data_IF_743690590506
#
_entry.id   IF_743690590506
#
_cell.length_a   1.000
_cell.length_b   1.000
_cell.length_c   1.000
_cell.angle_alpha   90.00
_cell.angle_beta   90.00
_cell.angle_gamma   90.00
#
_symmetry.space_group_name_H-M   'P 1'
#
loop_
_entity.id
_entity.type
_entity.pdbx_description
1 polymer ?
#
# COMPACT_ATOMS: atom_id res chain seq x y z
N UNK A 1 27.83 34.41 4.33
CA UNK A 1 26.52 33.90 4.13
C UNK A 1 26.15 33.12 4.84
N UNK A 2 25.35 33.05 6.43
CA UNK A 2 24.61 32.23 6.93
C UNK A 2 23.85 31.75 6.93
N UNK A 3 24.06 30.40 5.72
CA UNK A 3 23.24 29.15 5.56
C UNK A 3 22.52 28.69 6.88
N UNK A 4 21.30 29.09 7.04
CA UNK A 4 20.52 28.57 7.74
C UNK A 4 19.60 27.29 7.74
N UNK A 5 20.35 26.22 8.04
CA UNK A 5 20.33 24.84 7.90
C UNK A 5 18.67 25.00 8.83
N UNK A 6 17.22 24.54 7.90
CA UNK A 6 16.37 24.50 8.76
C UNK A 6 16.38 22.83 8.92
N UNK A 7 16.70 22.91 10.64
CA UNK A 7 16.48 21.38 10.78
C UNK A 7 15.36 20.80 10.71
N UNK A 8 14.80 20.06 9.80
CA UNK A 8 13.71 19.28 10.11
C UNK A 8 13.69 18.21 11.20
N UNK A 9 12.10 18.34 11.89
CA UNK A 9 11.81 17.41 12.73
C UNK A 9 12.11 16.11 12.76
N UNK A 10 12.81 15.67 11.96
CA UNK A 10 13.92 14.07 11.30
C UNK A 10 14.71 14.27 12.10
N UNK A 11 14.86 14.34 13.37
CA UNK A 11 16.43 14.29 14.40
C UNK A 11 15.98 12.81 14.89
N UNK A 12 14.86 12.22 14.87
CA UNK A 12 14.15 11.30 15.72
C UNK A 12 14.49 10.02 14.49
N UNK A 13 14.25 9.84 13.81
CA UNK A 13 13.88 9.27 12.43
C UNK A 13 15.37 8.20 12.23
N UNK A 14 15.16 7.00 12.27
CA UNK A 14 16.39 5.80 12.15
C UNK A 14 16.34 4.37 11.92
N UNK A 15 17.26 4.16 10.89
CA UNK A 15 16.88 2.98 10.34
C UNK A 15 17.79 1.78 11.33
N UNK A 16 17.51 0.48 11.24
CA UNK A 16 18.25 -0.27 12.34
C UNK A 16 18.38 -1.56 10.88
N UNK A 17 19.21 -2.52 10.19
CA UNK A 17 19.40 -2.97 9.70
C UNK A 17 19.42 -4.14 10.47
N UNK A 18 18.70 -5.65 9.88
CA UNK A 18 18.69 -6.77 10.58
C UNK A 18 20.26 -7.55 9.69
N UNK A 19 20.45 -7.42 8.68
CA UNK A 19 21.61 -7.64 8.08
C UNK A 19 21.99 -6.16 7.32
N UNK A 20 21.99 -6.01 5.72
CA UNK A 20 22.29 -4.54 5.32
C UNK A 20 21.46 -3.89 4.59
N UNK A 21 21.45 -3.05 4.60
CA UNK A 21 20.65 -1.74 3.80
C UNK A 21 21.04 -1.24 2.83
N UNK A 22 21.10 -1.61 1.53
CA UNK A 22 21.59 -0.47 0.20
C UNK A 22 21.07 0.74 0.07
N UNK A 23 21.37 1.60 0.19
CA UNK A 23 20.45 3.31 -0.56
C UNK A 23 20.63 3.18 -1.98
N UNK A 24 19.87 3.22 -2.49
CA UNK A 24 19.58 4.12 -3.56
C UNK A 24 19.22 5.44 -3.72
N UNK A 25 19.76 6.23 -4.75
CA UNK A 25 19.08 7.64 -5.41
C UNK A 25 18.83 7.86 -6.81
N UNK A 26 17.65 7.38 -7.70
CA UNK A 26 17.49 7.21 -9.03
C UNK A 26 17.72 5.67 -9.00
N UNK A 27 18.75 5.26 -9.55
CA UNK A 27 18.90 4.12 -10.35
C UNK A 27 20.36 3.38 -9.65
N UNK A 28 21.45 5.05 -9.48
CA UNK A 28 22.12 4.58 -8.24
C UNK A 28 22.23 4.52 -6.67
N UNK A 29 23.27 3.40 -6.54
CA UNK A 29 23.67 2.90 -5.26
C UNK A 29 24.40 3.67 -4.65
N UNK A 30 24.04 4.59 -3.84
CA UNK A 30 24.67 5.73 -2.99
C UNK A 30 25.60 5.16 -1.34
N UNK A 31 25.27 4.45 -1.42
CA UNK A 31 25.28 3.55 0.14
C UNK A 31 25.18 2.81 0.58
N UNK A 32 25.14 1.86 1.93
CA UNK A 32 25.14 0.48 2.40
C UNK A 32 25.12 1.12 4.23
N UNK A 33 23.94 0.46 4.52
CA UNK A 33 24.46 0.06 6.45
C UNK A 33 24.53 -1.49 6.81
N UNK A 34 24.98 -1.64 7.39
CA UNK A 34 24.83 -2.76 8.30
C UNK A 34 25.27 -2.23 9.38
N UNK A 35 24.88 -1.45 10.40
CA UNK A 35 24.42 -0.52 11.79
C UNK A 35 23.21 0.08 11.60
N UNK A 36 22.94 0.59 13.18
CA UNK A 36 21.62 1.84 13.11
C UNK A 36 22.25 2.80 12.73
N UNK A 37 21.51 3.57 12.29
CA UNK A 37 21.84 5.28 11.26
C UNK A 37 20.80 6.02 11.33
N UNK A 38 21.01 7.22 11.28
CA UNK A 38 19.60 8.03 11.03
C UNK A 38 19.01 7.52 9.74
N UNK A 39 18.14 8.15 9.73
CA UNK A 39 17.58 7.41 8.36
C UNK A 39 17.56 8.36 7.27
N UNK A 40 17.22 8.27 6.23
CA UNK A 40 17.96 8.71 4.80
C UNK A 40 16.44 8.88 4.05
N UNK A 41 15.89 9.96 4.46
CA UNK A 41 14.83 10.54 3.99
C UNK A 41 14.40 10.28 2.88
N UNK A 42 13.74 10.15 1.91
CA UNK A 42 12.99 10.12 0.51
C UNK A 42 14.06 9.26 -0.15
N UNK A 43 14.77 8.27 0.23
CA UNK A 43 16.24 7.32 -0.28
C UNK A 43 15.49 6.25 -1.02
N UNK A 44 15.41 5.69 -1.56
CA UNK A 44 15.18 4.08 -1.64
C UNK A 44 15.79 2.92 -1.16
N UNK A 45 15.10 2.06 -0.08
CA UNK A 45 16.07 1.23 0.43
C UNK A 45 15.62 -0.15 0.18
N UNK A 46 16.95 -1.08 -0.37
CA UNK A 46 16.74 -2.31 -0.32
C UNK A 46 17.19 -3.21 0.92
N UNK A 47 16.70 -4.09 1.63
CA UNK A 47 16.80 -4.83 2.36
C UNK A 47 17.47 -6.15 2.40
N UNK A 48 18.42 -6.33 3.44
CA UNK A 48 19.04 -7.60 2.85
C UNK A 48 18.87 -8.55 4.05
N UNK A 49 18.19 -9.23 4.06
CA UNK A 49 17.54 -9.09 6.01
C UNK A 49 16.76 -8.02 6.14
N UNK A 50 15.87 -8.61 7.01
CA UNK A 50 15.11 -7.55 7.75
C UNK A 50 15.48 -5.92 8.23
N UNK A 51 14.54 -5.08 8.09
CA UNK A 51 15.53 -4.08 8.15
C UNK A 51 14.05 -3.23 8.73
N UNK A 52 14.27 -2.28 10.23
CA UNK A 52 13.38 -1.47 10.88
C UNK A 52 13.60 -0.04 10.47
N UNK A 53 12.65 0.73 10.68
CA UNK A 53 12.55 1.99 10.60
C UNK A 53 11.76 2.74 11.64
N UNK A 54 12.59 3.27 12.21
CA UNK A 54 11.45 3.94 13.51
C UNK A 54 11.11 5.47 13.33
N UNK A 55 10.48 6.19 13.42
CA UNK A 55 9.99 7.40 13.27
C UNK A 55 8.54 7.88 14.78
N UNK A 56 8.54 9.03 14.72
CA UNK A 56 7.78 9.54 15.55
C UNK A 56 6.22 8.77 15.98
N UNK A 57 5.23 7.69 16.56
CA UNK A 57 4.49 7.34 16.24
C UNK A 57 4.23 6.41 15.16
N UNK A 58 5.41 6.40 14.11
CA UNK A 58 5.49 4.65 12.99
C UNK A 58 6.65 4.01 13.25
N UNK A 59 6.81 2.73 13.24
CA UNK A 59 7.59 1.69 12.72
C UNK A 59 7.18 0.74 12.04
N UNK A 60 8.53 1.29 10.87
CA UNK A 60 8.52 0.10 9.89
C UNK A 60 9.11 -1.28 9.81
N UNK A 61 8.84 -2.23 9.52
CA UNK A 61 9.64 -3.60 9.47
C UNK A 61 9.60 -3.60 7.79
N UNK A 62 10.66 -3.50 6.96
CA UNK A 62 11.03 -4.05 5.68
C UNK A 62 11.99 -5.38 5.54
N UNK A 63 10.64 -6.35 5.23
CA UNK A 63 10.89 -7.85 5.49
C UNK A 63 12.30 -8.17 4.13
N UNK A 64 13.13 -8.98 4.15
CA UNK A 64 14.07 -9.49 3.38
C UNK A 64 13.49 -9.19 2.13
N UNK A 65 14.76 -8.49 1.28
CA UNK A 65 14.94 -8.33 -0.44
C UNK A 65 13.51 -7.28 -0.50
N UNK A 66 12.55 -6.57 1.05
CA UNK A 66 11.84 -5.29 0.11
C UNK A 66 12.61 -4.38 -0.34
N UNK A 67 11.74 -3.54 -1.47
CA UNK A 67 12.58 -2.18 -1.44
C UNK A 67 11.15 -1.32 -1.18
N UNK A 68 11.57 -0.12 -0.80
CA UNK A 68 10.63 0.91 -0.14
C UNK A 68 11.74 1.89 -0.28
N UNK A 69 10.69 3.15 -0.01
CA UNK A 69 11.30 4.62 0.57
C UNK A 69 10.35 5.29 1.06
N UNK A 70 10.75 5.68 2.55
CA UNK A 70 9.74 6.78 3.09
C UNK A 70 10.22 8.23 3.05
N UNK A 71 9.18 9.22 2.54
CA UNK A 71 9.06 10.69 2.11
C UNK A 71 8.54 11.47 3.30
N UNK A 72 9.18 11.88 3.78
CA UNK A 72 8.18 13.27 4.94
C UNK A 72 8.34 14.73 3.96
N UNK A 73 6.90 14.92 3.80
CA UNK A 73 6.63 16.24 3.21
C UNK A 73 5.99 16.71 4.81
N UNK A 74 5.44 18.03 4.14
CA UNK A 74 5.12 19.21 5.68
C UNK A 74 4.14 18.65 5.96
N UNK A 75 2.69 18.00 5.57
CA UNK A 75 1.69 17.48 5.81
C UNK A 75 1.29 16.27 5.70
N UNK A 76 2.11 15.16 5.17
CA UNK A 76 2.03 14.16 5.00
C UNK A 76 3.62 13.25 5.12
N UNK A 77 3.59 11.84 5.12
CA UNK A 77 4.65 10.67 5.07
C UNK A 77 3.87 9.90 4.21
N UNK A 78 4.79 9.64 3.15
CA UNK A 78 4.54 9.12 2.23
C UNK A 78 5.27 7.36 1.99
N UNK A 79 5.11 6.29 2.45
CA UNK A 79 5.74 5.41 1.69
C UNK A 79 5.21 4.57 0.88
N UNK A 80 6.52 4.74 -0.13
CA UNK A 80 6.18 4.20 -1.45
C UNK A 80 6.98 2.48 -0.78
N UNK A 81 6.63 1.65 -1.65
CA UNK A 81 6.73 0.10 -1.44
C UNK A 81 6.58 -0.13 -3.36
N UNK A 82 7.65 -0.81 -3.58
CA UNK A 82 8.14 -1.10 -4.84
C UNK A 82 7.83 -2.23 -5.07
N UNK A 83 8.30 -3.24 -4.17
CA UNK A 83 8.63 -4.62 -4.43
C UNK A 83 8.55 -5.26 -3.41
N UNK A 84 8.32 -6.64 -2.16
CA UNK A 84 8.14 -7.23 -0.97
C UNK A 84 7.39 -6.39 0.02
N UNK A 85 7.22 -6.91 1.12
CA UNK A 85 6.43 -6.59 2.23
C UNK A 85 6.93 -5.46 3.11
N UNK A 86 6.12 -4.74 3.50
CA UNK A 86 6.68 -3.58 4.59
C UNK A 86 5.24 -3.46 5.56
N UNK A 87 6.06 -4.21 6.72
CA UNK A 87 4.86 -4.35 8.19
C UNK A 87 5.10 -2.79 8.53
N UNK A 88 4.08 -2.47 9.09
CA UNK A 88 3.71 -1.09 9.84
C UNK A 88 2.94 -1.36 11.42
N UNK A 89 3.37 -0.47 12.04
CA UNK A 89 2.73 -0.16 13.48
C UNK A 89 2.74 1.22 13.69
N UNK A 90 1.67 1.49 13.78
CA UNK A 90 1.47 3.10 14.25
C UNK A 90 0.57 3.31 15.59
N UNK A 91 1.14 4.18 16.14
CA UNK A 91 0.58 4.42 17.88
C UNK A 91 -0.47 5.79 17.49
N UNK A 92 -0.14 6.52 16.34
CA UNK A 92 -1.14 7.99 16.18
C UNK A 92 -0.82 8.11 14.81
N UNK A 93 -1.58 8.78 14.40
CA UNK A 93 -1.61 9.10 12.80
C UNK A 93 -0.70 9.99 12.49
N UNK A 94 0.77 10.31 11.50
CA UNK A 94 1.07 10.89 11.05
C UNK A 94 -0.14 12.23 10.25
N UNK A 95 0.06 13.11 10.01
CA UNK A 95 -0.88 14.12 9.54
C UNK A 95 -1.92 13.31 8.36
N UNK A 96 -1.28 12.92 7.40
CA UNK A 96 -1.45 12.40 6.61
C UNK A 96 -0.54 10.94 6.01
N UNK A 97 -0.99 9.30 6.09
CA UNK A 97 -0.18 8.44 5.48
C UNK A 97 -0.79 7.72 3.70
N UNK A 98 0.21 8.19 3.05
CA UNK A 98 0.15 7.36 1.94
C UNK A 98 0.74 6.74 1.53
N UNK A 99 0.41 5.26 0.89
CA UNK A 99 0.62 4.64 0.30
C UNK A 99 0.90 4.65 -1.12
N UNK A 100 1.82 4.57 -1.19
CA UNK A 100 2.48 4.71 -3.50
C UNK A 100 2.24 2.91 -3.23
N UNK A 101 2.23 2.15 -4.16
CA UNK A 101 2.76 0.79 -4.64
C UNK A 101 2.66 0.95 -6.44
N UNK A 102 3.19 -0.11 -7.02
CA UNK A 102 3.15 -0.02 -8.38
C UNK A 102 1.39 -0.27 -8.72
N UNK A 103 0.90 -1.23 -7.61
CA UNK A 103 -1.23 -1.22 -7.97
C UNK A 103 -1.84 0.33 -7.92
N UNK A 104 -1.46 1.11 -6.98
CA UNK A 104 -1.69 2.43 -7.13
C UNK A 104 -1.65 2.91 -5.86
N UNK A 105 -2.43 4.64 -5.94
CA UNK A 105 -2.00 4.97 -4.26
C UNK A 105 -3.00 5.33 -3.16
N UNK A 106 -3.42 4.92 -2.08
CA UNK A 106 -3.90 5.16 -1.12
C UNK A 106 -3.62 5.78 0.15
N UNK A 107 -4.48 6.44 -0.10
CA UNK A 107 -3.94 7.61 1.57
C UNK A 107 -4.69 7.08 2.45
N UNK A 108 -4.47 6.99 3.80
CA UNK A 108 -5.31 6.71 5.28
C UNK A 108 -5.16 8.07 5.65
N UNK A 109 -7.08 7.93 5.68
CA UNK A 109 -6.70 9.81 6.35
C UNK A 109 -7.45 9.88 7.66
N UNK A 110 -7.73 8.21 8.40
CA UNK A 110 -8.07 8.07 9.72
C UNK A 110 -7.84 7.12 10.42
N UNK A 111 -7.18 7.02 11.43
CA UNK A 111 -6.46 5.57 12.31
C UNK A 111 -7.92 5.95 13.75
N UNK A 112 -8.51 4.59 13.52
CA UNK A 112 -9.90 4.45 14.44
C UNK A 112 -8.81 2.97 15.61
N UNK A 113 -8.14 3.22 16.82
CA UNK A 113 -7.42 2.28 17.68
C UNK A 113 -8.12 1.60 18.59
N UNK A 114 -8.18 0.11 18.57
CA UNK A 114 -9.16 -0.06 19.59
C UNK A 114 -8.19 -0.02 20.93
N UNK A 115 -8.78 0.18 22.10
CA UNK A 115 -8.41 0.70 23.78
C UNK A 115 -8.16 -0.51 24.19
N UNK A 116 -8.60 -1.62 23.72
CA UNK A 116 -8.66 -3.35 24.53
C UNK A 116 -7.15 -3.83 23.79
N UNK A 117 -6.64 -3.25 22.35
CA UNK A 117 -5.60 -3.81 22.11
C UNK A 117 -4.50 -3.80 22.65
N UNK A 118 -3.20 -4.24 22.51
CA UNK A 118 -1.96 -4.32 23.20
C UNK A 118 -1.19 -3.01 22.70
N UNK A 119 -1.24 -1.83 23.59
CA UNK A 119 -0.46 -0.75 23.65
C UNK A 119 -0.98 0.02 22.81
N UNK A 120 -2.66 -0.21 22.32
CA UNK A 120 -2.89 1.34 21.30
C UNK A 120 -1.95 1.10 19.90
N UNK A 121 -1.86 0.08 19.37
CA UNK A 121 -1.38 0.47 18.40
C UNK A 121 -1.98 -0.17 17.00
N UNK A 122 -2.02 0.24 15.84
CA UNK A 122 -2.40 -0.27 14.78
C UNK A 122 -1.51 -1.46 14.06
N UNK A 123 -1.31 -2.31 13.59
CA UNK A 123 -0.72 -3.36 13.14
C UNK A 123 -1.10 -3.53 11.89
N UNK A 124 -0.18 -3.06 10.68
CA UNK A 124 -0.72 -3.72 9.04
C UNK A 124 0.48 -4.02 8.56
N UNK A 125 0.43 -4.37 7.24
CA UNK A 125 1.41 -4.64 6.09
C UNK A 125 1.17 -3.99 4.97
N UNK A 126 1.83 -3.72 3.85
CA UNK A 126 2.02 -3.38 2.54
C UNK A 126 2.85 -4.29 1.80
N UNK A 127 1.84 -4.83 1.08
CA UNK A 127 2.98 -6.28 -0.07
C UNK A 127 2.63 -5.81 -1.35
N UNK A 128 3.72 -5.14 -2.18
CA UNK A 128 3.79 -5.16 -3.13
C UNK A 128 4.62 -6.04 -4.22
N UNK A 129 4.14 -6.05 -5.74
CA UNK A 129 4.60 -6.78 -6.19
C UNK A 129 4.58 -6.16 -8.18
N UNK A 130 5.29 -6.52 -9.17
CA UNK A 130 4.98 -5.99 -10.27
C UNK A 130 4.15 -5.13 -10.34
N UNK A 131 2.78 -6.15 -10.56
CA UNK A 131 1.12 -5.77 -11.05
C UNK A 131 0.03 -5.45 -9.90
N UNK A 132 0.80 -5.47 -8.69
CA UNK A 132 -0.39 -5.27 -7.84
C UNK A 132 0.20 -5.46 -6.70
N UNK A 133 -0.87 -4.50 -5.63
CA UNK A 133 -0.20 -4.42 -3.82
C UNK A 133 -1.59 -4.84 -3.06
N UNK A 134 -1.08 -5.11 -1.81
CA UNK A 134 -2.50 -5.45 -0.50
C UNK A 134 -1.68 -4.61 0.40
N UNK A 135 -2.88 -4.20 1.05
CA UNK A 135 -2.63 -3.54 2.41
C UNK A 135 -3.43 -4.09 2.93
N UNK A 136 -3.08 -4.75 3.91
CA UNK A 136 -3.89 -4.74 5.27
C UNK A 136 -3.12 -4.02 6.48
N UNK A 137 -4.80 -4.53 7.65
CA UNK A 137 -4.75 -4.40 8.71
C UNK A 137 -4.91 -5.62 9.97
N UNK A 138 -3.98 -6.11 10.46
CA UNK A 138 -3.96 -7.83 11.11
C UNK A 138 -4.44 -6.68 12.50
N UNK A 139 -3.94 -6.22 13.03
CA UNK A 139 -4.39 -5.87 14.85
C UNK A 139 -4.55 -4.34 15.46
N UNK A 140 -5.31 -4.09 16.07
CA UNK A 140 -5.00 -3.26 16.80
C UNK A 140 -6.53 -1.79 16.57
N UNK A 141 -7.07 -2.18 15.41
CA UNK A 141 -8.12 -1.35 15.03
C UNK A 141 -8.53 -1.36 13.73
N UNK A 142 -8.70 -0.09 12.75
CA UNK A 142 -9.08 -0.01 11.45
C UNK A 142 -8.23 1.01 11.19
N UNK A 143 -8.40 1.45 9.84
CA UNK A 143 -7.72 2.59 9.21
C UNK A 143 -8.98 2.77 7.73
N UNK A 144 -9.63 4.42 7.97
CA UNK A 144 -10.38 4.75 6.92
C UNK A 144 -9.25 5.49 5.66
N UNK A 145 -9.22 4.43 4.50
CA UNK A 145 -8.23 4.85 3.15
C UNK A 145 -9.27 5.12 2.31
N UNK A 146 -8.82 6.37 1.68
CA UNK A 146 -9.19 7.10 0.18
C UNK A 146 -8.54 6.51 -0.99
N UNK A 147 -9.24 5.69 -2.01
CA UNK A 147 -8.53 5.55 -3.35
C UNK A 147 -9.22 5.87 -4.29
N UNK A 148 -8.78 5.59 -5.78
CA UNK A 148 -9.42 6.24 -6.70
C UNK A 148 -10.89 5.95 -7.03
N UNK A 149 -10.92 4.96 -6.52
CA UNK A 149 -12.38 3.76 -6.57
C UNK A 149 -13.44 4.75 -4.78
N UNK A 150 -13.09 5.50 -4.16
CA UNK A 150 -13.74 6.32 -3.22
C UNK A 150 -13.27 5.37 -1.85
N UNK A 151 -13.73 5.73 -0.74
CA UNK A 151 -13.54 6.02 0.57
C UNK A 151 -14.06 4.16 1.45
N UNK A 152 -12.90 3.50 1.75
CA UNK A 152 -13.37 2.42 2.30
C UNK A 152 -12.49 2.21 4.06
N UNK A 153 -13.24 1.42 4.88
CA UNK A 153 -12.40 1.24 5.79
C UNK A 153 -12.01 -0.24 6.02
N UNK A 154 -10.73 -0.35 6.15
CA UNK A 154 -9.93 -1.40 6.80
C UNK A 154 -10.00 -1.82 8.04
N UNK A 155 -10.76 -2.83 8.36
CA UNK A 155 -10.68 -3.83 9.51
C UNK A 155 -9.21 -4.46 9.87
N UNK A 156 -9.49 -4.85 10.97
CA UNK A 156 -8.68 -6.18 11.72
C UNK A 156 -9.10 -7.71 11.21
N UNK A 157 -7.98 -7.90 10.07
CA UNK A 157 -8.29 -9.08 9.43
C UNK A 157 -8.76 -9.15 8.59
N UNK A 158 -8.83 -7.48 7.86
CA UNK A 158 -9.24 -7.51 6.82
C UNK A 158 -7.72 -6.77 5.73
N UNK A 159 -8.39 -6.93 4.36
CA UNK A 159 -7.13 -6.26 3.60
C UNK A 159 -7.99 -5.84 2.20
N UNK A 160 -7.51 -4.51 1.36
CA UNK A 160 -7.35 -4.46 0.25
C UNK A 160 -6.49 -5.05 -0.58
N UNK A 161 -7.33 -5.19 -2.10
CA UNK A 161 -6.20 -5.53 -3.19
C UNK A 161 -6.39 -4.26 -4.38
N UNK A 162 -5.01 -3.68 -4.35
CA UNK A 162 -5.05 -2.75 -5.78
C UNK A 162 -4.56 -3.65 -6.82
N UNK A 163 -5.03 -3.35 -8.31
CA UNK A 163 -4.35 -4.31 -9.12
C UNK A 163 -4.15 -3.24 -10.29
N UNK A 164 -2.86 -3.17 -10.95
CA UNK A 164 -3.22 -2.29 -12.36
C UNK A 164 -3.99 -2.68 -13.43
N UNK A 165 -5.03 -1.93 -13.55
CA UNK A 165 -5.98 -2.08 -14.64
C UNK A 165 -5.14 -2.28 -15.60
N UNK A 166 -4.75 -3.32 -16.65
CA UNK A 166 -4.42 -3.53 -18.02
C UNK A 166 -5.19 -2.66 -19.11
N UNK A 167 -5.11 -1.20 -19.31
CA UNK A 167 -5.81 -0.50 -20.81
C UNK A 167 -4.97 -0.97 -21.59
N UNK A 168 -4.94 -1.68 -22.12
CA UNK A 168 -4.36 -2.18 -23.56
C UNK A 168 -4.26 -3.56 -24.18
N UNK A 169 -5.33 -4.44 -24.02
CA UNK A 169 -5.65 -5.34 -24.50
C UNK A 169 -6.60 -5.03 -25.49
N UNK A 170 -6.74 -4.16 -26.36
CA UNK A 170 -7.65 -4.43 -27.25
C UNK A 170 -7.54 -5.61 -27.93
N UNK A 171 -8.28 -6.50 -27.74
CA UNK A 171 -8.64 -7.77 -28.79
C UNK A 171 -8.47 -7.33 -29.93
N UNK A 172 -7.87 -6.85 -31.57
CA UNK A 172 -8.20 -7.17 -32.30
C UNK A 172 -8.55 -8.16 -33.17
N UNK A 173 -10.00 -8.54 -32.68
CA UNK A 173 -10.47 -9.72 -33.53
C UNK A 173 -10.57 -9.40 -35.17
N UNK A 174 -9.79 -9.69 -35.92
CA UNK A 174 -10.16 -9.74 -37.29
C UNK A 174 -10.83 -9.76 -38.00
N UNK A 175 -11.85 -8.93 -38.68
CA UNK A 175 -12.58 -9.54 -40.09
C UNK A 175 -13.62 -10.47 -40.34
N UNK A 176 -14.62 -10.31 -40.00
CA UNK A 176 -15.97 -11.13 -41.08
C UNK A 176 -16.78 -9.62 -41.18
N UNK A 177 -16.49 -9.28 -43.18
CA UNK A 177 -17.37 -8.98 -43.32
C UNK A 177 -18.67 -9.40 -44.15
N UNK A 178 -19.62 -8.84 -43.56
CA UNK A 178 -21.02 -9.14 -44.40
C UNK A 178 -21.66 -8.50 -45.96
N UNK A 179 -21.95 -9.57 -46.38
CA UNK A 179 -22.57 -8.65 -48.05
C UNK A 179 -23.68 -7.87 -47.95
N UNK A 180 -23.24 -6.74 -48.70
CA UNK A 180 -24.08 -5.65 -48.69
C UNK A 180 -25.24 -5.94 -49.21
N UNK A 181 -26.58 -5.33 -49.58
CA UNK A 181 -27.61 -5.13 -50.01
C UNK A 181 -28.84 -4.24 -49.43
N UNK A 182 -28.82 -2.89 -50.01
CA UNK A 182 -30.02 -3.03 -50.89
C UNK A 182 -30.37 -1.66 -49.52
N UNK A 183 -30.63 -0.41 -50.30
CA UNK A 183 -31.37 0.71 -50.63
C UNK A 183 -32.06 1.56 -49.34
N UNK A 184 -31.38 2.92 -49.65
CA UNK A 184 -32.56 3.90 -49.90
C UNK A 184 -33.09 4.43 -48.37
N UNK A 185 -33.07 5.57 -48.11
CA UNK A 185 -33.39 6.70 -47.75
C UNK A 185 -32.77 7.89 -46.96
N UNK A 186 -32.72 8.98 -46.84
CA UNK A 186 -32.61 10.12 -46.08
C UNK A 186 -33.23 10.54 -45.30
N UNK A 187 -32.66 11.36 -44.42
CA UNK A 187 -33.26 12.42 -43.09
C UNK A 187 -32.31 12.86 -42.63
N UNK A 188 -31.80 14.19 -42.95
CA UNK A 188 -31.38 15.29 -41.69
C UNK A 188 -31.25 14.77 -40.25
N UNK A 189 -30.60 14.71 -39.47
CA UNK A 189 -31.08 15.31 -38.04
C UNK A 189 -29.95 15.62 -37.39
N UNK A 190 -29.12 16.62 -36.80
CA UNK A 190 -28.92 17.33 -36.15
C UNK A 190 -27.48 16.61 -35.24
N UNK A 191 -26.78 17.51 -35.19
CA UNK A 191 -25.45 17.22 -33.87
C UNK A 191 -25.66 17.02 -32.59
N UNK A 192 -25.57 16.05 -31.57
CA UNK A 192 -25.67 16.51 -30.62
C UNK A 192 -24.30 15.44 -29.88
N UNK A 193 -23.31 15.36 -29.57
CA UNK A 193 -22.19 14.80 -29.10
C UNK A 193 -22.31 13.93 -27.83
N UNK A 194 -22.56 13.02 -27.27
CA UNK A 194 -22.42 12.75 -25.98
C UNK A 194 -21.16 12.87 -25.49
N UNK A 195 -20.70 13.77 -24.44
CA UNK A 195 -19.87 13.27 -23.64
C UNK A 195 -19.43 11.82 -23.14
N UNK A 196 -18.57 11.12 -23.97
CA UNK A 196 -18.50 9.74 -23.30
C UNK A 196 -17.40 10.24 -21.95
N UNK A 197 -18.29 9.85 -20.59
CA UNK A 197 -17.47 10.55 -19.46
C UNK A 197 -17.12 8.82 -19.02
N UNK A 198 -15.40 8.42 -19.99
CA UNK A 198 -15.16 7.00 -19.39
C UNK A 198 -14.83 6.74 -17.81
N UNK A 199 -15.75 6.54 -17.13
CA UNK A 199 -15.54 6.03 -15.69
C UNK A 199 -14.76 4.71 -15.65
N UNK A 200 -13.34 5.11 -15.79
CA UNK A 200 -12.69 3.65 -15.46
C UNK A 200 -12.41 2.75 -13.98
N UNK A 201 -13.20 2.01 -14.28
CA UNK A 201 -13.93 0.91 -12.88
C UNK A 201 -12.92 0.43 -12.61
N UNK A 202 -11.78 1.19 -11.78
CA UNK A 202 -10.66 -0.05 -11.36
C UNK A 202 -11.21 -1.05 -10.06
N UNK A 203 -11.48 -2.17 -10.55
CA UNK A 203 -12.17 -3.49 -9.66
C UNK A 203 -10.91 -3.34 -8.26
N UNK A 204 -12.30 -2.79 -7.22
CA UNK A 204 -12.13 -3.15 -5.32
C UNK A 204 -12.33 -4.26 -5.19
N UNK A 205 -11.51 -5.53 -5.19
CA UNK A 205 -11.84 -6.45 -4.29
C UNK A 205 -11.93 -6.34 -3.23
N UNK A 206 -12.84 -6.58 -2.25
CA UNK A 206 -12.67 -7.00 -0.78
C UNK A 206 -12.78 -8.47 -0.52
N UNK A 207 -11.63 -9.32 -0.10
CA UNK A 207 -11.80 -10.77 0.08
C UNK A 207 -12.32 -11.20 1.55
N UNK A 208 -13.02 -11.52 1.67
CA UNK A 208 -13.46 -11.91 3.35
C UNK A 208 -12.77 -13.63 3.52
N UNK A 209 -11.67 -13.40 3.78
CA UNK A 209 -11.39 -14.54 4.70
C UNK A 209 -11.94 -14.91 5.51
N UNK A 210 -12.74 -15.77 5.54
CA UNK A 210 -13.64 -16.43 6.98
C UNK A 210 -12.67 -17.53 7.21
N UNK A 211 -11.91 -17.28 8.57
CA UNK A 211 -11.07 -18.59 8.57
C UNK A 211 -11.66 -19.76 9.53
N UNK A 212 -12.65 -20.29 8.91
CA UNK A 212 -13.41 -21.44 9.44
C UNK A 212 -12.21 -22.58 10.44
N UNK A 213 -11.78 -22.39 11.50
CA UNK A 213 -10.52 -23.29 12.49
C UNK A 213 -11.41 -23.76 13.46
N UNK A 214 -12.67 -24.90 13.38
CA UNK A 214 -13.00 -25.82 13.95
C UNK A 214 -11.79 -26.39 14.46
N UNK A 215 -10.97 -26.29 15.94
CA UNK A 215 -10.67 -26.75 16.82
C UNK A 215 -11.12 -27.68 17.81
N UNK A 216 -12.09 -29.28 18.05
CA UNK A 216 -12.39 -29.59 18.84
C UNK A 216 -11.46 -30.64 19.70
N UNK A 217 -10.91 -30.06 20.66
CA UNK A 217 -9.94 -29.97 21.77
C UNK A 217 -11.06 -31.16 22.58
N UNK A 218 -11.01 -32.27 22.73
CA UNK A 218 -11.18 -33.29 23.83
C UNK A 218 -10.22 -33.08 24.93
N UNK A 219 -10.51 -32.64 26.29
CA UNK A 219 -10.04 -32.75 27.56
C UNK A 219 -10.08 -34.02 27.62
N UNK A 220 -9.37 -35.11 27.87
CA UNK A 220 -9.78 -36.33 28.28
C UNK A 220 -8.83 -36.23 29.92
N UNK A 221 -10.06 -36.22 31.00
CA UNK A 221 -9.67 -36.50 32.64
C UNK A 221 -8.83 -37.83 32.51
N UNK A 222 -7.81 -37.23 33.39
CA UNK A 222 -7.36 -38.30 34.22
C UNK A 222 -8.11 -38.85 35.50
N UNK A 223 -8.52 -40.17 35.32
CA UNK A 223 -8.65 -40.76 36.96
C UNK A 223 -7.11 -41.02 37.52
N UNK A 224 -7.57 -40.25 39.20
CA UNK A 224 -6.61 -40.92 40.32
C UNK A 224 -7.07 -41.84 40.70
N UNK A 225 -6.30 -42.81 41.65
CA UNK A 225 -6.15 -43.76 42.61
C UNK A 225 -7.00 -43.58 44.19
#
# INVERSE_FOLDING_TARGET
FSTSALASNLDFARIKPGGKVLIYRGDQQVGELTAEAPFPDGALLACDGDCAVKMNGLLLVGADKSLFSVTTRANSLELLVKNGTVYFALSKMPHSLVFVTPGGVVTAQQLILNAAADGGLLKGYVTATEDSAEIGVYEGGSVLVSTVSGETTIQSGKKIVLAQSNLGQTSGNGGQTPPSTGTTSSTLATLAAPIVNSATVIGLSVINAANNSSSSSRVGSPAAP
#
